data_IF_491940631479
#
_entry.id   IF_491940631479
#
_cell.length_a   1.000
_cell.length_b   1.000
_cell.length_c   1.000
_cell.angle_alpha   90.00
_cell.angle_beta   90.00
_cell.angle_gamma   90.00
#
_symmetry.space_group_name_H-M   'P 1'
#
loop_
_entity.id
_entity.type
_entity.pdbx_description
1 polymer ?
#
# COMPACT_ATOMS: atom_id res chain seq x y z
N UNK A 1 9.98 2.11 14.93
CA UNK A 1 9.97 3.71 14.86
C UNK A 1 8.25 3.85 15.07
N UNK A 2 8.29 5.33 15.54
CA UNK A 2 6.59 4.93 16.33
C UNK A 2 6.21 6.67 15.04
N UNK A 3 4.95 6.43 14.36
CA UNK A 3 4.43 7.33 13.67
C UNK A 3 3.46 8.08 13.96
N UNK A 4 2.81 9.04 13.75
CA UNK A 4 1.67 10.19 14.10
C UNK A 4 0.92 10.25 12.60
N UNK A 5 -0.15 10.36 12.75
CA UNK A 5 -1.14 10.85 11.24
C UNK A 5 0.30 11.93 10.83
N UNK A 6 0.03 12.14 9.81
CA UNK A 6 0.83 13.23 9.16
C UNK A 6 -0.08 14.26 8.07
N UNK A 7 -0.75 13.45 6.59
CA UNK A 7 -1.78 14.02 6.14
C UNK A 7 -2.87 13.50 5.91
N UNK A 8 -3.62 14.63 6.08
CA UNK A 8 -5.40 14.22 6.10
C UNK A 8 -6.11 15.06 4.74
N UNK A 9 -6.43 14.39 4.24
CA UNK A 9 -7.07 14.82 3.05
C UNK A 9 -6.34 16.04 1.81
N UNK A 10 -4.68 14.84 2.09
CA UNK A 10 -4.02 15.72 1.04
C UNK A 10 -3.01 17.02 1.87
N UNK A 11 -3.35 17.07 2.62
CA UNK A 11 -2.50 18.57 3.32
C UNK A 11 -1.80 18.02 4.65
N UNK A 12 -0.96 18.25 5.47
CA UNK A 12 -0.47 18.38 6.44
C UNK A 12 -1.55 18.41 7.72
N UNK A 13 -1.34 17.94 9.26
CA UNK A 13 -2.08 18.26 9.87
C UNK A 13 -1.88 19.25 10.25
N UNK A 14 -0.81 19.80 10.35
CA UNK A 14 -0.03 21.25 10.51
C UNK A 14 -0.55 22.41 10.05
N UNK A 15 -1.12 22.07 8.53
CA UNK A 15 -1.70 23.04 7.68
C UNK A 15 -2.48 23.74 7.93
N UNK A 16 -2.66 24.61 8.08
CA UNK A 16 -3.95 25.65 8.90
C UNK A 16 -4.67 26.75 8.02
N UNK A 17 -4.59 26.70 6.59
CA UNK A 17 -4.88 27.44 5.14
C UNK A 17 -5.66 27.13 5.14
N UNK A 18 -6.63 28.40 4.42
CA UNK A 18 -8.26 27.99 4.39
C UNK A 18 -8.31 26.84 3.13
N UNK A 19 -7.48 26.74 2.42
CA UNK A 19 -7.27 25.15 1.45
C UNK A 19 -7.68 24.57 2.49
N UNK A 20 -6.40 23.84 3.11
CA UNK A 20 -6.54 22.59 4.46
C UNK A 20 -7.66 22.47 5.15
N UNK A 21 -7.97 23.58 5.26
CA UNK A 21 -9.84 23.72 6.51
C UNK A 21 -10.61 23.35 5.29
N UNK A 22 -11.25 23.89 4.09
CA UNK A 22 -11.83 23.92 3.60
C UNK A 22 -12.16 22.17 2.63
N UNK A 23 -10.50 21.56 2.92
CA UNK A 23 -10.80 20.14 2.34
C UNK A 23 -10.80 19.16 3.64
N UNK A 24 -10.50 19.53 4.54
CA UNK A 24 -11.21 19.08 6.24
C UNK A 24 -12.86 18.91 5.89
N UNK A 25 -13.14 19.77 5.65
CA UNK A 25 -15.09 20.70 5.68
C UNK A 25 -15.46 19.54 4.45
N UNK A 26 -14.86 19.49 3.46
CA UNK A 26 -15.54 19.07 2.03
C UNK A 26 -15.64 17.70 1.97
N UNK A 27 -13.97 16.94 2.47
CA UNK A 27 -13.74 15.57 2.35
C UNK A 27 -13.25 15.06 1.11
N UNK A 28 -12.89 15.76 0.23
CA UNK A 28 -12.81 15.16 -1.32
C UNK A 28 -10.94 14.14 -0.98
N UNK A 29 -11.61 13.49 -2.36
CA UNK A 29 -9.92 12.85 -2.56
C UNK A 29 -9.37 13.79 -3.09
N UNK A 30 -7.99 13.62 -2.93
CA UNK A 30 -7.29 14.98 -3.77
C UNK A 30 -6.66 14.53 -4.91
N UNK A 31 -6.32 12.88 -4.50
CA UNK A 31 -5.91 12.02 -5.40
C UNK A 31 -7.02 11.28 -6.49
N UNK A 32 -7.64 11.60 -6.47
CA UNK A 32 -8.93 11.09 -7.46
C UNK A 32 -9.28 12.39 -8.73
N UNK A 33 -10.22 12.35 -9.45
CA UNK A 33 -10.63 13.00 -10.05
C UNK A 33 -11.15 14.63 -9.31
N UNK A 34 -11.31 15.39 -9.71
CA UNK A 34 -11.60 16.78 -9.06
C UNK A 34 -13.40 16.77 -8.88
N UNK A 35 -13.59 16.84 -7.41
CA UNK A 35 -14.55 16.80 -6.75
C UNK A 35 -15.43 15.01 -6.46
N UNK A 36 -14.29 14.26 -6.83
CA UNK A 36 -14.41 13.04 -6.52
C UNK A 36 -14.68 12.72 -4.27
N UNK A 37 -15.84 12.33 -3.87
CA UNK A 37 -15.54 12.19 -2.28
C UNK A 37 -14.02 11.27 -1.91
N UNK A 38 -13.76 11.45 -0.58
CA UNK A 38 -12.99 10.64 -0.01
C UNK A 38 -14.26 9.36 0.07
N UNK A 39 -13.32 7.87 0.08
CA UNK A 39 -14.03 6.90 0.16
C UNK A 39 -13.57 5.80 1.30
N UNK A 40 -12.88 6.24 1.57
CA UNK A 40 -11.86 5.13 2.53
C UNK A 40 -13.05 4.77 4.12
N UNK A 41 -12.77 3.76 4.38
CA UNK A 41 -13.86 3.10 5.31
C UNK A 41 -15.47 3.17 4.78
N UNK A 42 -15.60 4.70 4.38
CA UNK A 42 -17.47 5.25 4.01
C UNK A 42 -17.15 6.11 3.27
N UNK A 43 -18.42 6.19 2.61
CA UNK A 43 -18.56 7.16 1.52
C UNK A 43 -19.43 8.72 2.65
N UNK A 44 -20.20 8.40 3.93
CA UNK A 44 -20.72 9.17 4.48
C UNK A 44 -19.96 9.55 5.39
N UNK A 45 -18.99 9.20 6.13
CA UNK A 45 -18.17 9.35 7.03
C UNK A 45 -16.69 8.87 6.19
N UNK A 46 -15.78 9.64 5.75
CA UNK A 46 -14.65 9.13 5.43
C UNK A 46 -13.86 9.32 6.50
N UNK A 47 -12.77 8.03 6.55
CA UNK A 47 -11.66 8.13 7.52
C UNK A 47 -10.65 9.06 6.55
N UNK A 48 -10.54 10.13 6.41
CA UNK A 48 -9.67 10.86 5.43
C UNK A 48 -7.94 10.90 5.53
N UNK A 49 -7.35 10.04 6.77
CA UNK A 49 -6.25 10.27 7.10
C UNK A 49 -5.70 9.38 5.73
N UNK A 50 -4.04 10.00 4.72
CA UNK A 50 -3.90 9.34 4.04
C UNK A 50 -2.38 8.62 4.20
N UNK A 51 -1.59 9.16 5.02
CA UNK A 51 -0.02 9.22 5.56
C UNK A 51 -0.29 9.21 7.36
N UNK A 52 0.58 8.47 7.30
CA UNK A 52 1.10 8.56 8.99
C UNK A 52 2.99 8.69 8.43
N UNK A 53 3.36 9.56 9.68
CA UNK A 53 5.57 9.77 9.58
C UNK A 53 5.59 10.39 10.67
N UNK A 54 6.48 10.54 10.02
CA UNK A 54 7.44 12.20 10.89
C UNK A 54 7.57 13.34 9.79
N UNK A 55 8.01 14.48 10.36
CA UNK A 55 7.50 15.56 9.58
C UNK A 55 8.29 15.91 8.56
N UNK A 56 9.22 14.63 8.14
CA UNK A 56 9.59 14.59 6.78
C UNK A 56 9.45 14.12 5.86
N UNK A 57 9.25 12.51 6.40
CA UNK A 57 8.64 11.26 5.89
C UNK A 57 7.35 10.49 6.20
N UNK A 58 6.50 10.75 5.14
CA UNK A 58 5.15 10.26 4.88
C UNK A 58 5.48 8.16 4.45
N UNK A 59 4.39 7.58 5.34
CA UNK A 59 4.07 5.91 4.70
C UNK A 59 2.04 6.13 4.47
N UNK A 60 2.29 6.17 3.39
CA UNK A 60 0.96 5.56 2.74
C UNK A 60 0.14 4.55 3.60
N UNK A 61 -1.27 5.39 4.07
CA UNK A 61 -2.20 4.17 4.95
C UNK A 61 -3.22 3.97 4.04
N UNK A 62 -3.04 4.44 2.66
CA UNK A 62 -4.52 5.19 1.69
C UNK A 62 -4.00 4.12 0.58
N UNK A 63 -4.35 3.54 -0.30
CA UNK A 63 -3.04 3.32 -1.53
C UNK A 63 -4.16 4.06 -2.59
N UNK A 64 -4.81 4.88 -2.39
CA UNK A 64 -5.15 6.17 -3.73
C UNK A 64 -4.35 6.91 -3.57
N UNK A 65 -3.32 7.33 -1.62
CA UNK A 65 -2.13 8.05 -2.35
C UNK A 65 -0.95 8.19 -3.55
N UNK A 66 -0.92 6.79 -3.79
CA UNK A 66 -0.23 6.54 -4.80
C UNK A 66 -0.49 6.93 -6.34
N UNK A 67 -1.72 7.43 -6.60
CA UNK A 67 -2.36 8.22 -7.58
C UNK A 67 -2.37 9.32 -7.99
N UNK A 68 -1.31 9.84 -7.01
CA UNK A 68 -1.13 11.56 -7.34
C UNK A 68 -0.63 11.68 -8.64
N UNK A 69 -1.00 12.38 -9.22
CA UNK A 69 -1.23 12.98 -10.72
C UNK A 69 -0.52 12.32 -11.66
N UNK A 70 -1.60 10.88 -11.65
CA UNK A 70 -1.25 9.61 -12.33
C UNK A 70 0.07 9.21 -12.38
N UNK A 71 1.04 9.29 -12.06
CA UNK A 71 3.02 9.59 -12.15
C UNK A 71 2.68 8.17 -12.01
N UNK A 72 2.31 7.00 -11.12
CA UNK A 72 2.38 5.33 -11.32
C UNK A 72 2.12 5.10 -12.39
N UNK A 73 1.12 5.51 -12.91
CA UNK A 73 0.68 4.83 -14.33
C UNK A 73 1.64 4.90 -15.39
N UNK A 74 2.44 6.66 -15.18
CA UNK A 74 3.12 6.96 -16.59
C UNK A 74 4.37 6.33 -16.00
N UNK A 75 4.84 5.99 -14.98
CA UNK A 75 5.93 5.02 -14.55
C UNK A 75 5.89 3.67 -14.81
N UNK A 76 5.03 2.86 -14.72
CA UNK A 76 4.81 1.27 -14.83
C UNK A 76 4.25 1.27 -16.13
N UNK A 77 3.62 2.47 -16.43
CA UNK A 77 3.19 2.43 -18.54
C UNK A 77 4.87 2.38 -19.25
N UNK A 78 5.69 3.27 -18.68
CA UNK A 78 7.01 3.64 -19.47
C UNK A 78 7.78 2.60 -19.13
N UNK A 79 7.74 2.02 -17.98
CA UNK A 79 8.69 0.73 -17.36
C UNK A 79 8.02 -0.46 -18.75
N UNK A 80 6.66 -0.86 -18.88
CA UNK A 80 6.34 -1.69 -19.41
C UNK A 80 6.25 -1.67 -21.14
N UNK A 81 5.84 -0.14 -21.38
CA UNK A 81 5.71 -0.25 -23.06
C UNK A 81 6.77 0.92 -23.35
N UNK A 82 7.73 1.05 -22.92
CA UNK A 82 8.40 2.45 -23.28
C UNK A 82 7.55 3.98 -23.21
N UNK A 83 8.39 4.95 -23.26
CA UNK A 83 8.18 5.90 -23.77
C UNK A 83 7.09 6.62 -24.62
N UNK A 84 6.46 7.47 -24.47
CA UNK A 84 5.82 7.85 -25.67
C UNK A 84 4.28 7.00 -25.92
N UNK A 85 3.75 6.43 -25.72
CA UNK A 85 2.65 5.34 -25.99
C UNK A 85 1.23 5.70 -25.29
N UNK A 86 0.21 5.75 -25.89
CA UNK A 86 -1.00 6.14 -24.98
C UNK A 86 -1.84 5.10 -24.72
N UNK A 87 -2.23 5.60 -23.13
CA UNK A 87 -2.46 4.37 -22.21
C UNK A 87 -3.69 4.38 -21.93
N UNK A 88 -4.68 3.32 -21.41
CA UNK A 88 -5.53 3.31 -21.09
C UNK A 88 -5.46 2.68 -19.43
N UNK A 89 -6.46 3.09 -18.39
CA UNK A 89 -6.00 2.55 -17.00
C UNK A 89 -7.30 1.70 -16.66
N UNK A 90 -7.19 0.76 -16.63
CA UNK A 90 -8.81 -0.01 -15.70
C UNK A 90 -8.82 -0.28 -14.52
N UNK A 91 -9.19 0.43 -13.44
CA UNK A 91 -9.28 0.09 -12.25
C UNK A 91 -10.19 -1.21 -11.82
N UNK A 92 -9.81 -2.14 -10.93
CA UNK A 92 -10.38 -2.82 -10.40
C UNK A 92 -11.34 -4.28 -11.47
N UNK A 93 -10.17 -4.55 -12.03
CA UNK A 93 -10.51 -5.94 -12.91
C UNK A 93 -10.51 -7.12 -12.51
N UNK A 94 -11.48 -8.00 -12.58
CA UNK A 94 -11.30 -9.46 -11.82
C UNK A 94 -11.02 -9.98 -13.15
N UNK A 95 -9.98 -11.17 -12.94
CA UNK A 95 -9.48 -11.50 -13.85
C UNK A 95 -9.56 -13.91 -13.60
N UNK A 96 -10.04 -13.94 -12.80
CA UNK A 96 -9.74 -15.53 -12.52
C UNK A 96 -11.72 -15.39 -12.29
N UNK A 97 -12.23 -16.68 -12.52
CA UNK A 97 -13.53 -17.40 -12.44
C UNK A 97 -13.43 -18.47 -11.49
N UNK A 98 -14.26 -18.47 -10.83
CA UNK A 98 -14.94 -19.66 -9.92
C UNK A 98 -15.51 -20.69 -10.63
N UNK A 99 -15.43 -21.75 -10.28
CA UNK A 99 -16.10 -22.98 -10.51
C UNK A 99 -18.02 -23.18 -10.81
N UNK A 100 -18.63 -21.82 -10.29
CA UNK A 100 -19.68 -21.52 -10.03
C UNK A 100 -19.96 -20.47 -11.03
N UNK A 101 -19.08 -19.84 -11.85
CA UNK A 101 -18.86 -19.35 -13.28
C UNK A 101 -18.59 -17.10 -12.61
N UNK A 102 -18.79 -17.21 -10.88
CA UNK A 102 -18.54 -15.81 -10.63
C UNK A 102 -17.54 -15.56 -11.14
N UNK A 103 -17.01 -14.01 -11.44
CA UNK A 103 -15.66 -13.63 -11.10
C UNK A 103 -15.12 -13.60 -9.90
N UNK A 104 -13.91 -13.57 -9.94
CA UNK A 104 -13.17 -13.42 -8.63
C UNK A 104 -11.85 -12.95 -8.81
N UNK A 105 -10.90 -12.79 -7.93
CA UNK A 105 -9.12 -12.10 -8.05
C UNK A 105 -8.97 -10.69 -8.80
N UNK A 106 -9.74 -9.77 -8.22
CA UNK A 106 -9.46 -8.50 -8.54
C UNK A 106 -8.20 -7.92 -8.24
N UNK A 107 -7.88 -7.26 -9.56
CA UNK A 107 -6.52 -6.74 -10.06
C UNK A 107 -6.85 -5.27 -9.24
N UNK A 108 -5.42 -4.43 -8.88
CA UNK A 108 -5.95 -2.77 -8.37
C UNK A 108 -6.32 -2.35 -9.70
N UNK A 109 -5.40 -2.16 -10.66
CA UNK A 109 -5.41 -1.45 -11.92
C UNK A 109 -4.82 -2.53 -13.09
N UNK A 110 -5.31 -2.44 -14.10
CA UNK A 110 -4.73 -2.65 -15.44
C UNK A 110 -4.87 -1.41 -15.95
N UNK A 111 -3.47 -1.74 -16.65
CA UNK A 111 -2.65 -0.72 -17.73
C UNK A 111 -2.80 -1.07 -19.23
N UNK A 112 -2.92 -0.59 -20.35
CA UNK A 112 -3.31 -1.21 -20.93
C UNK A 112 -2.14 -0.42 -22.37
N UNK A 113 -1.61 -0.52 -23.27
CA UNK A 113 -0.67 0.40 -24.42
C UNK A 113 -2.06 0.33 -25.29
N UNK A 114 -2.18 1.59 -26.19
CA UNK A 114 -3.24 1.76 -27.39
C UNK A 114 -1.89 1.55 -28.35
N UNK A 115 -3.01 0.63 -29.16
CA UNK A 115 -2.59 0.56 -30.66
C UNK A 115 -2.73 1.74 -31.64
N UNK A 116 -2.22 2.12 -32.72
CA UNK A 116 -2.52 2.85 -33.68
C UNK A 116 -3.85 3.39 -34.10
N UNK A 117 -5.02 2.29 -34.05
CA UNK A 117 -6.29 2.23 -33.91
C UNK A 117 -6.50 2.35 -33.31
N UNK A 118 -6.14 2.52 -31.69
CA UNK A 118 -6.59 3.36 -30.84
C UNK A 118 -7.25 2.08 -29.83
N UNK A 119 -7.04 0.72 -30.21
CA UNK A 119 -7.41 -0.34 -29.37
C UNK A 119 -6.43 -0.93 -28.35
N UNK A 120 -6.44 -1.43 -27.54
CA UNK A 120 -5.59 -1.93 -26.37
C UNK A 120 -4.59 -3.43 -27.08
N UNK A 121 -3.50 -3.04 -27.11
CA UNK A 121 -2.58 -3.46 -27.97
C UNK A 121 -1.89 -4.65 -26.81
N UNK A 122 -1.62 -3.91 -26.21
CA UNK A 122 -1.05 -5.20 -24.97
C UNK A 122 -0.88 -4.60 -23.45
N UNK A 123 -0.94 -4.87 -22.63
CA UNK A 123 -1.58 -4.67 -20.80
C UNK A 123 -0.45 -5.40 -19.78
N UNK A 124 -0.25 -4.70 -18.82
CA UNK A 124 0.05 -5.19 -17.58
C UNK A 124 -0.67 -5.22 -16.56
N UNK A 125 -0.10 -5.54 -15.42
CA UNK A 125 -1.40 -5.61 -14.18
C UNK A 125 -0.22 -4.54 -13.29
N UNK A 126 -1.20 -3.98 -11.87
CA UNK A 126 -0.45 -3.20 -11.21
C UNK A 126 -1.32 -3.78 -9.90
N UNK A 127 -0.33 -3.41 -8.59
CA UNK A 127 -1.23 -3.62 -7.38
C UNK A 127 -0.34 -2.81 -6.53
N UNK A 128 -0.89 -2.03 -5.49
CA UNK A 128 -1.13 -0.90 -4.91
C UNK A 128 -1.12 -1.41 -3.34
N UNK A 129 -0.22 -1.78 -2.64
CA UNK A 129 0.04 -1.79 -1.21
C UNK A 129 0.45 -0.55 0.02
N UNK A 130 -0.65 -0.27 -0.08
CA UNK A 130 -0.75 0.50 1.53
C UNK A 130 -0.22 0.14 2.81
N UNK A 131 0.60 0.30 3.38
CA UNK A 131 0.44 -0.07 5.18
C UNK A 131 -0.55 -0.02 5.92
N UNK A 132 -0.81 -1.40 6.59
CA UNK A 132 -1.79 -0.85 8.38
C UNK A 132 -1.20 -0.65 8.82
N UNK A 133 -1.74 0.26 10.14
CA UNK A 133 -1.10 0.97 11.44
C UNK A 133 -2.04 -0.35 12.37
N UNK A 134 -0.59 -0.16 13.60
CA UNK A 134 -1.08 -1.42 14.63
C UNK A 134 -1.88 -0.52 15.90
N UNK A 135 -2.17 -1.49 16.39
CA UNK A 135 -3.01 -1.18 17.44
C UNK A 135 -4.64 -0.69 17.58
N UNK A 136 -5.30 -0.23 18.01
CA UNK A 136 -6.63 0.09 18.24
C UNK A 136 -6.90 1.36 17.21
N UNK A 137 -8.21 1.18 16.98
CA UNK A 137 -8.79 1.81 15.70
C UNK A 137 -8.22 3.22 15.93
N UNK A 138 -7.59 4.21 15.21
CA UNK A 138 -7.38 6.11 15.26
C UNK A 138 -8.27 6.57 14.95
N UNK A 139 -10.29 6.32 14.29
CA UNK A 139 -10.46 7.10 13.54
C UNK A 139 -11.26 8.06 15.47
N UNK A 140 -10.74 7.91 16.84
CA UNK A 140 -11.64 9.09 17.44
C UNK A 140 -10.68 10.00 17.53
N UNK A 141 -9.07 9.46 17.00
CA UNK A 141 -7.86 10.79 16.73
C UNK A 141 -7.97 11.20 15.77
N UNK A 142 -8.23 10.86 15.12
CA UNK A 142 -8.87 11.30 13.64
C UNK A 142 -10.14 12.43 13.75
N UNK A 143 -11.27 12.07 14.02
CA UNK A 143 -12.44 13.22 14.85
C UNK A 143 -11.56 14.18 15.74
N UNK A 144 -11.14 13.99 16.46
CA UNK A 144 -10.99 15.56 17.72
C UNK A 144 -10.53 16.10 17.19
N UNK A 145 -9.16 15.82 15.87
CA UNK A 145 -8.32 16.43 15.43
C UNK A 145 -9.40 17.59 14.02
N UNK A 146 -10.53 16.76 13.66
CA UNK A 146 -11.58 17.41 12.65
C UNK A 146 -12.07 18.27 13.45
N UNK A 147 -12.17 17.81 15.07
CA UNK A 147 -13.23 19.10 15.32
C UNK A 147 -12.74 20.20 16.26
N UNK A 148 -11.28 20.17 16.51
CA UNK A 148 -10.40 21.21 17.18
C UNK A 148 -9.44 21.67 16.66
N UNK A 149 -9.02 21.15 15.28
CA UNK A 149 -7.82 21.60 14.47
C UNK A 149 -6.63 21.23 15.40
N UNK A 150 -6.50 20.61 16.14
CA UNK A 150 -5.13 20.41 16.94
C UNK A 150 -4.73 19.11 16.30
N UNK A 151 -3.37 19.21 15.96
CA UNK A 151 -2.82 18.03 15.33
C UNK A 151 -2.57 16.94 16.72
N UNK A 152 -2.72 15.60 15.76
CA UNK A 152 -2.81 14.37 16.41
C UNK A 152 -1.56 13.73 17.33
N UNK A 153 -1.36 13.60 18.53
CA UNK A 153 0.17 13.35 18.79
C UNK A 153 0.68 12.24 19.19
N UNK A 154 -0.20 11.30 19.32
CA UNK A 154 -0.13 9.48 19.06
C UNK A 154 0.13 8.96 18.47
N UNK A 155 1.23 8.51 18.62
CA UNK A 155 2.01 7.81 18.13
C UNK A 155 1.63 6.23 17.66
N UNK A 156 1.72 5.49 16.61
CA UNK A 156 1.47 4.51 16.37
C UNK A 156 2.85 3.61 15.46
N UNK A 157 2.42 2.16 15.68
CA UNK A 157 3.40 1.39 15.04
C UNK A 157 2.94 1.89 13.57
N UNK A 158 3.79 0.64 12.27
CA UNK A 158 3.15 0.28 11.54
C UNK A 158 3.11 -1.18 11.40
N UNK A 159 2.03 -1.68 10.80
CA UNK A 159 1.84 -3.32 11.13
C UNK A 159 2.17 -3.55 9.53
N UNK A 160 3.47 -3.51 9.23
CA UNK A 160 4.21 -4.32 8.38
C UNK A 160 3.85 -5.87 8.20
N UNK A 161 3.81 -6.50 9.26
CA UNK A 161 3.32 -8.19 9.04
C UNK A 161 1.75 -8.69 8.15
N UNK A 162 0.69 -7.70 9.06
CA UNK A 162 -0.35 -7.78 8.50
C UNK A 162 -0.10 -7.00 6.99
N UNK A 163 0.52 -6.63 6.48
CA UNK A 163 0.10 -5.76 5.10
C UNK A 163 1.11 -6.66 4.49
N UNK A 164 2.14 -7.42 4.83
CA UNK A 164 2.83 -8.24 4.24
C UNK A 164 2.03 -9.82 3.73
N UNK A 165 0.58 -10.03 4.92
CA UNK A 165 0.23 -11.37 5.07
C UNK A 165 -0.75 -11.06 3.91
N UNK A 166 -1.56 -9.97 3.82
CA UNK A 166 -2.21 -9.77 2.79
C UNK A 166 -1.92 -9.16 1.31
N UNK A 167 -0.74 -9.04 1.04
CA UNK A 167 -0.01 -8.93 -0.03
C UNK A 167 0.10 -10.06 -0.80
N UNK A 168 0.95 -11.20 0.07
CA UNK A 168 0.99 -12.61 -0.74
C UNK A 168 -0.24 -12.97 -0.82
N UNK A 169 -1.44 -13.01 -0.03
CA UNK A 169 -1.90 -13.76 -0.58
C UNK A 169 -2.71 -13.21 -1.87
N UNK A 170 -2.39 -12.03 -2.04
CA UNK A 170 -3.19 -10.85 -3.82
C UNK A 170 -2.42 -11.73 -4.57
N UNK A 171 -0.93 -11.38 -4.32
CA UNK A 171 0.20 -12.30 -5.13
C UNK A 171 -0.05 -13.68 -5.20
N UNK A 172 0.21 -14.80 -4.81
CA UNK A 172 -0.21 -15.88 -5.25
C UNK A 172 -1.76 -16.42 -6.45
N UNK A 173 -2.71 -15.29 -5.92
CA UNK A 173 -4.08 -15.30 -6.71
C UNK A 173 -3.32 -14.76 -8.23
N UNK A 174 -2.73 -13.97 -8.39
CA UNK A 174 -2.83 -12.80 -9.60
C UNK A 174 -1.49 -13.48 -10.29
N UNK A 175 -0.23 -13.24 -9.73
CA UNK A 175 0.75 -13.57 -10.12
C UNK A 175 0.96 -14.90 -11.32
N UNK A 176 0.40 -15.79 -10.82
CA UNK A 176 0.50 -17.11 -11.93
C UNK A 176 -0.03 -16.83 -12.78
N UNK A 177 -1.23 -16.32 -12.76
CA UNK A 177 -2.24 -16.25 -14.05
C UNK A 177 -1.11 -14.92 -14.81
N UNK A 178 -0.44 -13.66 -14.72
CA UNK A 178 -0.03 -12.69 -15.79
C UNK A 178 1.52 -13.70 -16.02
N UNK A 179 2.09 -14.13 -15.47
CA UNK A 179 3.22 -15.08 -15.92
C UNK A 179 2.93 -16.22 -16.84
N UNK A 180 1.38 -17.20 -16.70
CA UNK A 180 0.67 -17.57 -18.03
C UNK A 180 0.44 -17.22 -19.03
N UNK A 181 0.51 -15.69 -19.22
CA UNK A 181 -0.03 -15.08 -20.43
C UNK A 181 1.23 -14.05 -21.05
N UNK A 182 2.32 -14.24 -19.86
CA UNK A 182 3.83 -13.88 -20.65
C UNK A 182 3.65 -12.06 -20.32
N UNK A 183 2.90 -11.73 -19.24
CA UNK A 183 2.39 -10.24 -19.03
C UNK A 183 2.78 -10.07 -17.59
N UNK A 184 3.44 -8.92 -17.87
CA UNK A 184 4.30 -8.18 -16.62
C UNK A 184 3.39 -8.23 -15.19
N UNK A 185 3.86 -7.84 -14.32
CA UNK A 185 3.10 -7.86 -13.24
C UNK A 185 4.08 -6.67 -11.97
N UNK A 186 3.58 -5.43 -11.84
CA UNK A 186 3.83 -4.47 -10.82
C UNK A 186 3.23 -4.64 -9.72
N UNK A 187 4.32 -4.07 -8.61
CA UNK A 187 3.67 -3.74 -7.11
C UNK A 187 3.63 -2.56 -6.49
N UNK A 188 3.23 -1.56 -6.58
CA UNK A 188 3.74 -0.52 -5.91
C UNK A 188 3.36 -0.37 -4.19
N UNK A 189 4.48 -0.32 -4.02
CA UNK A 189 4.63 0.18 -2.62
C UNK A 189 5.44 1.56 -2.20
N UNK A 190 5.78 1.71 -0.64
CA UNK A 190 6.50 2.70 -0.26
C UNK A 190 8.01 2.20 0.51
N UNK A 191 8.98 2.88 0.06
CA UNK A 191 10.32 2.09 0.31
C UNK A 191 10.18 1.84 1.57
N UNK A 192 9.77 2.77 2.59
CA UNK A 192 10.00 1.66 3.98
C UNK A 192 9.07 0.46 4.12
N UNK A 193 7.92 -0.30 3.53
CA UNK A 193 7.20 -0.91 3.46
C UNK A 193 8.12 -1.99 2.78
N UNK A 194 8.85 -1.65 1.62
CA UNK A 194 9.56 -2.37 1.35
C UNK A 194 11.07 -3.17 1.62
N UNK A 195 11.76 -1.89 2.55
CA UNK A 195 12.98 -2.25 3.14
C UNK A 195 12.41 -3.29 4.83
N UNK A 196 11.42 -3.13 4.84
CA UNK A 196 10.81 -3.74 6.00
C UNK A 196 10.33 -5.36 5.49
N UNK A 197 10.42 -5.63 4.17
CA UNK A 197 10.73 -6.75 3.89
C UNK A 197 11.59 -8.11 4.04
N UNK A 198 11.53 -8.78 4.10
CA UNK A 198 12.79 -9.67 3.65
C UNK A 198 13.80 -9.85 2.32
N UNK A 199 14.79 -9.84 2.17
CA UNK A 199 15.70 -9.55 1.45
C UNK A 199 15.11 -10.31 -0.22
N UNK A 200 15.11 -10.25 -1.62
CA UNK A 200 14.74 -10.62 -2.59
C UNK A 200 15.82 -10.60 -3.53
N UNK A 201 16.43 -11.11 -4.00
CA UNK A 201 17.04 -11.51 -5.00
C UNK A 201 17.11 -10.84 -6.71
N UNK A 202 17.31 -9.92 -6.69
CA UNK A 202 17.33 -8.76 -7.56
C UNK A 202 17.42 -9.95 -9.29
N UNK A 203 16.81 -9.66 -9.90
CA UNK A 203 17.34 -9.89 -11.35
C UNK A 203 17.57 -8.62 -12.10
N UNK A 204 18.46 -8.50 -13.73
CA UNK A 204 19.14 -7.53 -13.96
C UNK A 204 17.87 -6.86 -14.31
N UNK A 205 16.73 -6.57 -15.07
CA UNK A 205 16.08 -6.09 -16.32
C UNK A 205 14.69 -6.76 -15.64
N UNK A 206 13.78 -5.99 -16.47
CA UNK A 206 12.40 -5.91 -16.35
C UNK A 206 11.94 -6.93 -17.23
N UNK A 207 12.62 -7.12 -18.12
CA UNK A 207 12.15 -8.93 -19.20
C UNK A 207 12.67 -9.74 -18.38
N UNK A 208 13.36 -9.73 -17.38
CA UNK A 208 13.42 -11.26 -16.98
C UNK A 208 12.59 -10.90 -15.24
N UNK A 209 11.96 -10.26 -15.25
CA UNK A 209 11.33 -9.84 -14.03
C UNK A 209 10.04 -10.62 -14.17
N UNK A 210 9.74 -11.18 -13.11
CA UNK A 210 7.90 -11.78 -13.41
C UNK A 210 7.50 -10.82 -12.39
N UNK A 211 7.89 -10.65 -11.22
CA UNK A 211 7.56 -9.20 -10.16
C UNK A 211 7.92 -8.12 -10.15
N UNK A 212 7.81 -6.96 -10.78
CA UNK A 212 8.28 -5.70 -10.30
C UNK A 212 8.14 -4.69 -9.62
N UNK A 213 9.06 -4.79 -8.70
CA UNK A 213 8.41 -3.85 -7.45
C UNK A 213 8.58 -2.08 -7.96
N UNK A 214 7.45 -1.19 -8.33
CA UNK A 214 7.59 0.21 -7.89
C UNK A 214 7.66 0.90 -6.51
N UNK A 215 8.85 1.53 -6.53
CA UNK A 215 8.99 2.35 -5.02
C UNK A 215 8.60 3.53 -5.43
N UNK A 216 8.24 4.32 -4.23
CA UNK A 216 8.21 5.61 -3.60
C UNK A 216 8.75 6.30 -2.78
N UNK A 217 9.54 7.04 -2.27
CA UNK A 217 9.22 7.53 -1.25
C UNK A 217 8.14 8.98 -1.44
N UNK A 218 7.69 9.31 0.07
CA UNK A 218 6.63 10.46 0.56
C UNK A 218 7.76 11.25 0.98
N UNK A 219 8.10 12.55 0.27
CA UNK A 219 9.03 13.38 1.18
C UNK A 219 8.40 14.54 1.24
N UNK A 220 8.49 15.56 2.47
CA UNK A 220 7.75 17.25 2.49
C UNK A 220 9.29 17.11 1.62
N UNK A 221 8.68 18.30 0.75
CA UNK A 221 9.99 19.41 -0.28
C UNK A 221 9.82 20.54 0.52
N UNK A 222 10.61 21.12 0.66
CA UNK A 222 11.28 22.39 1.66
C UNK A 222 9.74 23.00 2.58
N UNK A 223 9.72 24.16 2.83
CA UNK A 223 8.21 24.50 3.79
C UNK A 223 6.98 24.40 3.03
N UNK A 224 6.85 23.59 2.06
CA UNK A 224 5.56 23.28 1.27
C UNK A 224 5.02 22.22 2.54
N UNK A 225 3.68 22.76 2.80
CA UNK A 225 2.81 21.74 3.61
C UNK A 225 2.49 20.43 3.13
N UNK A 226 2.89 20.25 2.04
CA UNK A 226 2.46 19.07 1.30
C UNK A 226 3.32 18.19 0.93
N UNK A 227 2.89 16.69 1.37
CA UNK A 227 4.23 15.52 1.05
C UNK A 227 4.08 15.72 -0.53
N UNK A 228 5.47 15.36 -1.39
CA UNK A 228 5.49 14.54 -2.84
C UNK A 228 5.54 13.26 -2.76
N UNK A 229 5.67 12.73 -4.07
CA UNK A 229 5.72 11.41 -4.29
C UNK A 229 7.13 11.86 -5.16
N UNK A 230 7.91 10.94 -4.74
CA UNK A 230 9.18 10.71 -5.45
C UNK A 230 8.95 10.27 -6.84
N UNK A 231 9.98 10.70 -8.18
CA UNK A 231 10.02 9.64 -9.00
C UNK A 231 10.27 8.04 -8.72
N UNK A 232 9.83 7.26 -9.32
CA UNK A 232 9.72 5.36 -9.47
C UNK A 232 11.18 5.22 -9.19
N UNK A 233 11.42 4.02 -8.36
CA UNK A 233 13.12 3.49 -8.24
C UNK A 233 12.22 2.19 -8.97
N UNK A 234 12.58 0.84 -9.46
CA UNK A 234 12.43 -0.40 -9.96
C UNK A 234 13.14 -1.57 -9.14
N UNK A 235 12.46 -1.99 -8.29
CA UNK A 235 13.04 -3.73 -8.31
C UNK A 235 12.62 -4.67 -8.49
N UNK A 236 13.30 -5.20 -9.55
CA UNK A 236 13.41 -6.36 -10.21
C UNK A 236 13.45 -7.86 -9.82
N UNK A 237 12.18 -8.71 -9.67
CA UNK A 237 12.17 -10.31 -8.94
C UNK A 237 12.13 -11.10 -9.64
N UNK A 238 12.41 -12.59 -9.56
CA UNK A 238 11.49 -13.43 -9.93
C UNK A 238 10.47 -14.00 -8.98
N UNK A 239 9.29 -14.80 -9.38
CA UNK A 239 8.41 -15.12 -8.59
C UNK A 239 8.65 -15.84 -7.08
N UNK A 240 9.61 -16.65 -7.49
CA UNK A 240 9.77 -17.90 -6.54
C UNK A 240 10.61 -16.77 -5.19
N UNK A 241 11.17 -16.33 -5.46
CA UNK A 241 12.16 -15.73 -4.68
C UNK A 241 10.96 -14.43 -3.71
N UNK A 242 10.32 -13.77 -4.43
CA UNK A 242 8.87 -12.78 -3.40
C UNK A 242 7.99 -13.62 -2.80
N UNK A 243 7.94 -15.16 -3.38
CA UNK A 243 6.56 -16.55 -2.56
C UNK A 243 7.49 -16.32 -1.15
N UNK A 244 9.01 -17.05 -1.75
CA UNK A 244 9.32 -17.21 -0.32
C UNK A 244 10.04 -16.04 1.02
N UNK A 245 10.31 -15.15 0.04
CA UNK A 245 10.10 -13.91 0.73
C UNK A 245 8.87 -13.27 1.83
N UNK A 246 7.96 -13.52 1.18
CA UNK A 246 6.68 -12.89 1.60
C UNK A 246 5.89 -14.14 2.71
N UNK A 247 6.39 -15.09 2.49
CA UNK A 247 6.20 -16.89 3.52
C UNK A 247 6.90 -16.64 4.58
N UNK A 248 8.31 -16.04 4.62
CA UNK A 248 9.15 -16.66 5.55
C UNK A 248 9.21 -15.56 6.45
N UNK A 249 9.54 -15.91 8.07
CA UNK A 249 9.27 -15.30 9.42
C UNK A 249 10.45 -16.06 9.80
N UNK A 250 11.75 -15.54 10.53
CA UNK A 250 12.61 -16.30 11.25
C UNK A 250 11.64 -16.76 12.44
N UNK A 251 11.47 -18.14 12.62
CA UNK A 251 10.82 -18.90 13.27
C UNK A 251 11.90 -18.85 14.87
N UNK A 252 11.29 -18.32 16.13
CA UNK A 252 12.07 -18.67 17.37
C UNK A 252 12.01 -19.70 17.70
N UNK A 253 13.75 -20.14 18.52
CA UNK A 253 13.84 -21.50 18.79
C UNK A 253 13.12 -22.31 19.84
N UNK A 254 12.43 -23.44 19.81
CA UNK A 254 11.93 -23.82 20.15
C UNK A 254 11.73 -24.05 21.94
N UNK A 255 13.24 -23.68 22.59
CA UNK A 255 13.29 -23.64 23.94
C UNK A 255 12.76 -21.80 23.99
N UNK A 256 12.81 -21.10 23.39
CA UNK A 256 12.30 -19.86 23.25
C UNK A 256 10.49 -19.66 23.47
N UNK A 257 9.74 -20.23 22.96
CA UNK A 257 8.54 -20.73 23.08
C UNK A 257 8.28 -21.40 24.62
N UNK A 258 8.94 -22.68 24.66
CA UNK A 258 8.43 -23.21 26.07
C UNK A 258 8.99 -22.14 27.21
N UNK A 259 9.97 -21.44 27.20
CA UNK A 259 10.29 -20.42 28.12
C UNK A 259 8.93 -19.26 28.13
N UNK A 260 8.79 -19.06 26.90
CA UNK A 260 7.40 -17.76 27.01
C UNK A 260 6.50 -18.38 27.61
N UNK A 261 6.08 -19.52 27.33
CA UNK A 261 5.09 -20.29 28.09
C UNK A 261 5.21 -20.31 29.36
N UNK A 262 6.66 -21.17 29.98
CA UNK A 262 6.82 -20.91 31.67
C UNK A 262 6.68 -19.25 32.02
N UNK A 263 7.08 -18.57 31.33
CA UNK A 263 7.01 -17.30 31.58
C UNK A 263 5.71 -16.74 32.40
N UNK A 264 4.77 -17.29 31.14
CA UNK A 264 3.19 -16.92 31.21
C UNK A 264 2.58 -17.21 32.28
N UNK A 265 2.92 -19.02 32.37
CA UNK A 265 2.46 -19.26 33.79
C UNK A 265 3.06 -18.86 34.82
N UNK A 266 3.69 -18.36 34.99
CA UNK A 266 4.05 -17.71 36.17
C UNK A 266 3.89 -16.50 36.89
N UNK A 267 3.29 -15.44 35.76
CA UNK A 267 2.67 -14.26 35.65
C UNK A 267 1.43 -14.13 35.68
N UNK A 268 0.99 -13.07 36.99
CA UNK A 268 -0.76 -13.14 37.49
C UNK A 268 -1.23 -12.77 36.75
N UNK A 269 -1.24 -12.13 35.75
CA UNK A 269 -1.70 -11.58 34.36
C UNK A 269 -1.97 -12.13 33.03
N UNK A 270 -0.85 -12.97 33.05
CA UNK A 270 -1.09 -14.05 31.72
C UNK A 270 -2.32 -14.74 31.25
N UNK A 271 -2.51 -14.88 30.10
CA UNK A 271 -4.12 -16.28 30.43
C UNK A 271 -3.66 -17.47 29.61
N UNK A 272 -3.08 -17.99 30.63
CA UNK A 272 -2.45 -19.83 30.66
C UNK A 272 -3.65 -20.36 31.16
N UNK A 273 -4.13 -21.79 30.59
CA UNK A 273 -4.91 -22.61 31.54
C UNK A 273 -4.14 -23.68 31.34
N UNK A 274 -3.58 -24.81 32.26
CA UNK A 274 -3.70 -25.85 32.37
C UNK A 274 -4.83 -26.48 32.91
N UNK A 275 -4.08 -27.51 31.69
CA UNK A 275 -5.56 -28.94 31.39
C UNK A 275 -4.98 -30.12 31.60
N UNK A 276 -5.29 -30.71 32.78
CA UNK A 276 -5.03 -32.25 32.92
C UNK A 276 -5.39 -33.45 31.63
N UNK A 277 -4.93 -33.87 31.10
CA UNK A 277 -5.32 -34.83 29.89
C UNK A 277 -4.66 -36.33 30.39
#
# INVERSE_FOLDING_TARGET
MAFKITEVFGYSVEDSSSEAIASRMEKPCPYQAPGTPCTKVSVSDPLGVCMFGNTDIGTPVCPVRFTQNSQIFVDVATAAFGAGRKIAVRPELRILRKENGKKAGKVDYIIAALGKDGRPADFCALEVQAVYVSGNSYYPMFHEFLATGIPPQEQRGMDWLSSRKRLIYQLNLKVPVFRRWGKRFFVAVDQQFFNALPKMKRVPDIENSEVTWVLYDFKRRDESARFSMSPAEFYCTEWADVEVALREGVPPKQQEILDDVYAAMTRKKAPVTVINI
#
